data_IF_936228879354
#
_entry.id   IF_936228879354
#
_cell.length_a   1.000
_cell.length_b   1.000
_cell.length_c   1.000
_cell.angle_alpha   90.00
_cell.angle_beta   90.00
_cell.angle_gamma   90.00
#
_symmetry.space_group_name_H-M   'P 1'
#
loop_
_entity.id
_entity.type
_entity.pdbx_description
1 polymer ?
#
# COMPACT_ATOMS: atom_id res chain seq x y z
N UNK A 1 -2.58 12.91 12.62
CA UNK A 1 -2.02 11.48 11.59
C UNK A 1 -2.94 12.07 10.69
N UNK A 2 -1.58 11.97 9.56
CA UNK A 2 -1.99 12.40 7.97
C UNK A 2 -1.85 11.43 7.53
N UNK A 3 -2.42 10.12 6.50
CA UNK A 3 -2.26 9.21 6.14
C UNK A 3 -2.82 9.41 4.05
N UNK A 4 -1.62 9.54 3.26
CA UNK A 4 -2.08 9.66 1.86
C UNK A 4 -1.63 8.47 0.94
N UNK A 5 -2.15 7.97 0.22
CA UNK A 5 -2.36 6.82 -1.34
C UNK A 5 -2.31 8.07 -1.92
N UNK A 6 -0.79 8.40 -2.89
CA UNK A 6 -0.54 8.96 -3.94
C UNK A 6 -0.71 7.80 -5.26
N UNK A 7 -0.54 8.43 -6.34
CA UNK A 7 -0.47 7.74 -7.39
C UNK A 7 -1.20 5.82 -7.51
N UNK A 8 -1.90 5.83 -7.14
CA UNK A 8 -2.94 5.00 -7.33
C UNK A 8 -2.99 4.38 -8.56
N UNK A 9 -2.81 3.08 -8.81
CA UNK A 9 -3.19 2.27 -10.07
C UNK A 9 -3.84 1.22 -9.88
N UNK A 10 -4.91 0.58 -10.31
CA UNK A 10 -5.56 -0.79 -10.28
C UNK A 10 -5.62 -1.11 -11.61
N UNK A 11 -5.47 -2.40 -11.58
CA UNK A 11 -5.36 -3.09 -12.95
C UNK A 11 -5.72 -4.48 -12.46
N UNK A 12 -7.29 -4.69 -12.84
CA UNK A 12 -8.11 -6.13 -13.17
C UNK A 12 -8.21 -6.88 -14.04
N UNK A 13 -7.39 -8.13 -14.55
CA UNK A 13 -7.87 -9.20 -15.35
C UNK A 13 -8.30 -10.77 -14.95
N UNK A 14 -9.77 -10.62 -15.34
CA UNK A 14 -10.38 -12.07 -14.72
C UNK A 14 -10.34 -12.03 -13.55
N UNK A 15 -10.33 -12.73 -12.67
CA UNK A 15 -10.28 -13.17 -11.25
C UNK A 15 -8.66 -12.39 -10.63
N UNK A 16 -7.60 -11.27 -11.19
CA UNK A 16 -6.53 -11.20 -10.42
C UNK A 16 -6.45 -9.40 -10.23
N UNK A 17 -6.32 -9.43 -9.69
CA UNK A 17 -6.19 -7.55 -9.90
C UNK A 17 -4.78 -7.15 -8.97
N UNK A 18 -4.11 -6.30 -9.69
CA UNK A 18 -2.57 -5.93 -9.70
C UNK A 18 -3.16 -4.24 -8.67
N UNK A 19 -2.92 -3.69 -7.95
CA UNK A 19 -2.75 -2.64 -6.77
C UNK A 19 -1.50 -2.37 -6.68
N UNK A 20 -0.72 -0.76 -7.29
CA UNK A 20 -0.10 -0.05 -6.59
C UNK A 20 -0.68 1.39 -5.95
N UNK A 21 0.26 2.14 -5.43
CA UNK A 21 0.03 3.21 -4.66
C UNK A 21 1.57 3.76 -4.05
N UNK A 22 1.95 5.00 -4.00
CA UNK A 22 3.05 5.39 -3.08
C UNK A 22 1.88 5.74 -1.50
N UNK A 23 2.56 4.85 -0.41
CA UNK A 23 2.22 5.54 0.96
C UNK A 23 3.35 6.56 1.43
N UNK A 24 2.84 7.58 1.58
CA UNK A 24 2.87 8.67 2.41
C UNK A 24 2.86 8.41 4.04
N UNK A 25 3.15 7.87 4.74
CA UNK A 25 2.98 8.63 6.10
C UNK A 25 3.79 9.60 6.56
N UNK A 26 3.01 10.18 7.49
CA UNK A 26 3.83 10.75 8.76
C UNK A 26 3.62 9.83 10.14
N UNK A 27 4.81 9.57 10.81
CA UNK A 27 4.23 8.80 11.86
C UNK A 27 5.23 9.88 12.39
N UNK A 28 4.73 9.89 13.87
CA UNK A 28 5.30 10.98 15.48
C UNK A 28 5.72 9.64 15.78
N UNK A 29 7.06 9.08 15.39
CA UNK A 29 7.93 8.33 16.77
C UNK A 29 8.16 9.40 17.48
N UNK A 30 7.76 9.00 18.37
CA UNK A 30 8.22 9.21 20.33
C UNK A 30 8.09 8.38 20.99
N UNK A 31 9.73 8.26 21.13
CA UNK A 31 10.22 8.68 22.05
C UNK A 31 11.50 10.07 22.11
N UNK A 32 11.38 11.33 21.37
CA UNK A 32 12.39 12.13 21.28
C UNK A 32 12.06 13.39 20.46
N UNK A 33 10.74 13.34 19.89
CA UNK A 33 10.20 14.21 18.70
C UNK A 33 10.47 14.27 17.50
N UNK A 34 11.07 13.22 17.08
CA UNK A 34 11.75 12.95 15.87
C UNK A 34 10.44 12.54 14.49
N UNK A 35 9.91 13.42 14.01
CA UNK A 35 8.61 13.23 12.84
C UNK A 35 9.80 11.80 11.73
N UNK A 36 9.23 10.78 11.70
CA UNK A 36 9.25 10.16 10.63
C UNK A 36 8.74 9.47 9.65
N UNK A 37 8.92 10.27 8.14
CA UNK A 37 8.66 10.09 7.16
C UNK A 37 9.02 8.87 6.58
N UNK A 38 7.79 8.43 6.47
CA UNK A 38 7.54 7.14 5.71
C UNK A 38 6.97 6.75 4.55
N UNK A 39 7.96 6.96 2.98
CA UNK A 39 7.46 6.91 1.48
C UNK A 39 8.08 5.78 1.52
N UNK A 40 6.71 4.63 0.93
CA UNK A 40 7.05 3.35 0.23
C UNK A 40 6.40 3.50 -1.12
N UNK A 41 7.28 2.63 -1.92
CA UNK A 41 6.25 2.02 -2.68
C UNK A 41 5.02 0.57 -2.75
N UNK A 42 3.89 0.77 -2.75
CA UNK A 42 3.36 0.03 -2.57
C UNK A 42 2.77 -1.17 -3.42
N UNK A 43 3.14 -2.75 -3.51
CA UNK A 43 2.25 -3.47 -4.61
C UNK A 43 1.41 -4.47 -3.74
N UNK A 44 0.53 -4.67 -4.36
CA UNK A 44 -0.41 -5.99 -4.10
C UNK A 44 -0.84 -6.77 -4.74
N UNK A 45 -0.86 -7.88 -4.52
CA UNK A 45 -1.60 -9.09 -5.89
C UNK A 45 -3.09 -9.15 -5.08
N UNK A 46 -4.16 -9.14 -5.40
CA UNK A 46 -5.28 -9.75 -5.54
C UNK A 46 -5.73 -11.06 -5.70
N UNK A 47 -6.37 -12.19 -5.52
CA UNK A 47 -7.46 -13.04 -6.22
C UNK A 47 -9.05 -12.82 -6.11
N UNK A 48 -9.75 -13.00 -6.64
CA UNK A 48 -11.11 -13.26 -6.19
C UNK A 48 -11.04 -14.74 -6.31
N UNK A 49 -11.28 -15.05 -5.17
CA UNK A 49 -11.97 -16.55 -4.40
C UNK A 49 -13.22 -16.66 -4.24
N UNK A 50 -13.87 -17.37 -4.33
CA UNK A 50 -15.84 -17.90 -3.74
C UNK A 50 -16.64 -16.62 -3.98
N UNK A 51 -16.17 -15.28 -5.14
CA UNK A 51 -16.70 -14.31 -4.87
C UNK A 51 -15.93 -13.28 -4.36
N UNK A 52 -15.01 -13.46 -3.59
CA UNK A 52 -14.44 -12.44 -2.65
C UNK A 52 -12.98 -12.34 -2.79
N UNK A 53 -12.49 -11.28 -3.09
CA UNK A 53 -10.95 -10.48 -3.12
C UNK A 53 -10.22 -10.81 -2.18
N UNK A 54 -9.26 -12.01 -2.14
CA UNK A 54 -8.34 -12.35 -1.23
C UNK A 54 -7.07 -11.59 -1.73
N UNK A 55 -6.16 -10.97 -0.93
CA UNK A 55 -4.79 -10.69 -1.17
C UNK A 55 -3.61 -12.04 -1.11
N UNK A 56 -3.73 -12.50 -1.75
CA UNK A 56 -2.66 -13.21 -2.21
C UNK A 56 -1.10 -12.65 -2.04
N UNK A 57 -0.60 -11.81 -2.13
CA UNK A 57 1.02 -10.77 -1.66
C UNK A 57 1.08 -9.58 -1.26
N UNK A 58 1.67 -9.15 -0.68
CA UNK A 58 2.12 -7.59 -0.59
C UNK A 58 3.40 -7.29 -0.58
N UNK A 59 4.45 -6.38 -1.36
CA UNK A 59 5.32 -5.94 -1.36
C UNK A 59 5.52 -4.64 -1.30
N UNK A 60 6.15 -4.18 -0.29
CA UNK A 60 6.69 -2.75 -0.08
C UNK A 60 8.38 -2.33 -0.26
N UNK A 61 8.41 -1.25 -0.91
CA UNK A 61 9.95 -1.06 -0.98
C UNK A 61 10.28 0.83 -0.40
N UNK A 62 10.73 0.95 0.04
CA UNK A 62 11.70 2.67 0.57
C UNK A 62 11.53 3.48 -0.49
N UNK A 63 11.48 4.49 -0.32
CA UNK A 63 11.84 5.36 -1.58
C UNK A 63 12.83 6.52 -0.82
#
# INVERSE_FOLDING_TARGET
LSLAYQDLSIRVVGDVAIVRFHWLGESEAIPEGKKSSTNLHILMNWQKQDGEWKLLSRASTKL
#
